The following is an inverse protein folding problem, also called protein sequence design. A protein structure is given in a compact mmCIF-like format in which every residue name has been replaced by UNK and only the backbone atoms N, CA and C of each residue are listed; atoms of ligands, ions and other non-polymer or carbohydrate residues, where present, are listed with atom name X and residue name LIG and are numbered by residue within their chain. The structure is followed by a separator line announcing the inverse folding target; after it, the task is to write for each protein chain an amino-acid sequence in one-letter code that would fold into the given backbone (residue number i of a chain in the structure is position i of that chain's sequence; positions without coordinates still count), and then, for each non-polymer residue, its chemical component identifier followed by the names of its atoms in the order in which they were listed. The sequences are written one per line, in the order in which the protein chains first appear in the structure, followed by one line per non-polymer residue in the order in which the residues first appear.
data_IF_121045529857
#
_entry.id   IF_121045529857
#
_cell.length_a   1.000
_cell.length_b   1.000
_cell.length_c   1.000
_cell.angle_alpha   90.00
_cell.angle_beta   90.00
_cell.angle_gamma   90.00
#
_symmetry.space_group_name_H-M   'P 1'
#
loop_
_entity.id
_entity.type
_entity.pdbx_description
1 polymer ?
#
# COMPACT_ATOMS: atom_id res chain seq x y z
N UNK A 1 13.52 12.84 -10.75
CA UNK A 1 12.94 12.80 -9.71
C UNK A 1 12.35 11.36 -9.75
N UNK A 2 11.73 10.82 -8.20
CA UNK A 2 11.67 9.11 -7.81
C UNK A 2 10.23 9.28 -8.34
N UNK A 3 9.82 8.31 -9.38
CA UNK A 3 8.26 7.92 -9.09
C UNK A 3 8.12 6.81 -8.19
N UNK A 4 6.85 7.26 -7.43
CA UNK A 4 5.99 6.64 -6.42
C UNK A 4 4.94 6.36 -7.09
N UNK A 5 4.25 4.95 -7.03
CA UNK A 5 3.04 4.47 -6.93
C UNK A 5 2.50 4.08 -6.12
N UNK A 6 1.30 4.46 -5.13
CA UNK A 6 0.73 3.78 -4.21
C UNK A 6 -0.65 3.38 -4.40
N UNK A 7 -0.77 1.74 -4.68
CA UNK A 7 -1.86 0.83 -5.02
C UNK A 7 -2.01 0.74 -3.76
N UNK A 8 -3.57 0.58 -3.69
CA UNK A 8 -4.26 0.13 -2.70
C UNK A 8 -5.95 -0.34 -2.92
N UNK A 9 -6.56 -1.37 -1.86
CA UNK A 9 -7.82 -1.16 -2.12
C UNK A 9 -8.20 -1.24 -0.65
N UNK A 10 -9.54 -0.37 -0.25
CA UNK A 10 -9.57 0.13 0.70
C UNK A 10 -11.14 0.14 0.73
N UNK A 11 -12.29 -0.99 1.53
CA UNK A 11 -13.78 -0.96 1.65
C UNK A 11 -14.23 0.12 2.84
N UNK A 12 -13.93 0.58 3.51
CA UNK A 12 -14.06 1.77 4.25
C UNK A 12 -13.25 2.40 4.81
N UNK A 13 -12.21 2.59 4.62
CA UNK A 13 -11.56 4.36 4.53
C UNK A 13 -9.99 3.60 5.03
N UNK A 14 -10.02 2.54 5.96
CA UNK A 14 -8.55 3.00 6.91
C UNK A 14 -7.37 2.50 6.34
N UNK A 15 -7.55 2.08 4.68
CA UNK A 15 -6.29 1.39 4.02
C UNK A 15 -6.11 3.28 3.15
N UNK A 16 -7.35 3.75 2.56
CA UNK A 16 -7.02 5.02 2.25
C UNK A 16 -6.75 5.46 2.79
N UNK A 17 -6.89 6.14 3.89
CA UNK A 17 -5.88 7.28 4.62
C UNK A 17 -4.36 6.45 5.14
N UNK A 18 -3.87 5.70 5.08
CA UNK A 18 -2.68 5.27 5.13
C UNK A 18 -1.88 4.83 3.52
N UNK A 19 -2.69 5.46 2.20
CA UNK A 19 -2.32 5.26 1.31
C UNK A 19 -1.95 6.75 1.14
N UNK A 20 -3.01 7.81 1.71
CA UNK A 20 -2.98 9.18 1.69
C UNK A 20 -1.51 9.69 2.35
N UNK A 21 -1.44 9.71 3.86
CA UNK A 21 -0.19 9.40 4.39
C UNK A 21 1.53 9.06 3.58
N UNK A 22 1.00 7.41 3.05
CA UNK A 22 2.09 7.38 2.26
C UNK A 22 2.92 8.39 1.04
N UNK A 23 1.29 8.81 0.14
CA UNK A 23 1.37 9.40 -0.32
C UNK A 23 2.15 11.16 -0.15
N UNK A 24 1.67 11.56 0.89
CA UNK A 24 1.95 12.45 1.68
C UNK A 24 3.61 12.47 2.24
N UNK A 25 3.98 10.90 2.24
CA UNK A 25 5.27 10.83 3.20
C UNK A 25 6.61 11.20 1.11
N UNK A 26 5.94 10.10 0.69
CA UNK A 26 6.91 10.55 -0.44
C UNK A 26 6.98 11.60 -1.67
N UNK A 27 5.77 12.16 -1.57
CA UNK A 27 5.94 13.62 -1.98
C UNK A 27 6.76 14.67 -1.14
N UNK A 28 6.97 14.82 0.25
CA UNK A 28 7.73 15.60 0.77
C UNK A 28 9.50 15.11 0.78
N UNK A 29 9.35 13.67 0.46
CA UNK A 29 11.41 13.71 -0.25
C UNK A 29 11.37 13.99 -1.74
N UNK A 30 9.81 14.61 -2.57
CA UNK A 30 10.33 15.34 -3.77
C UNK A 30 9.96 14.20 -4.96
N UNK A 31 9.53 13.45 -4.36
CA UNK A 31 8.18 12.18 -5.60
C UNK A 31 7.44 12.62 -6.02
N UNK A 32 7.39 12.17 -7.31
CA UNK A 32 6.71 11.88 -8.64
C UNK A 32 5.15 11.25 -7.84
N UNK A 33 4.23 11.21 -7.45
CA UNK A 33 3.47 10.53 -6.79
C UNK A 33 1.79 10.17 -7.80
N UNK A 34 1.94 9.12 -7.97
CA UNK A 34 0.44 8.44 -8.13
C UNK A 34 0.08 7.71 -7.08
N UNK A 35 -1.09 8.14 -6.32
CA UNK A 35 -1.80 7.37 -5.71
C UNK A 35 -3.50 6.98 -6.55
N UNK A 36 -3.39 5.67 -6.33
CA UNK A 36 -4.38 4.57 -7.40
C UNK A 36 -5.30 3.74 -6.42
N UNK A 37 -6.59 3.40 -6.19
CA UNK A 37 -7.51 2.26 -6.06
C UNK A 37 -7.37 1.44 -7.05
N UNK A 38 -7.62 0.24 -6.63
CA UNK A 38 -8.02 -0.87 -7.49
C UNK A 38 -9.70 -0.89 -7.68
N UNK A 39 -10.22 -1.78 -8.58
CA UNK A 39 -11.13 -1.87 -9.34
C UNK A 39 -12.11 -2.27 -7.83
N UNK A 40 -13.09 -2.22 -7.90
CA UNK A 40 -14.40 -2.77 -6.97
C UNK A 40 -14.81 -3.74 -7.76
N UNK A 41 -14.99 -5.08 -7.07
CA UNK A 41 -15.49 -6.97 -7.29
C UNK A 41 -16.61 -6.99 -6.43
N UNK A 42 -16.84 -6.19 -5.61
CA UNK A 42 -18.37 -6.19 -4.99
C UNK A 42 -19.46 -5.84 -5.54
N UNK A 43 -20.70 -6.55 -5.77
CA UNK A 43 -22.01 -6.15 -5.79
C UNK A 43 -22.62 -4.50 -5.68
N UNK A 44 -23.13 -3.84 -6.10
CA UNK A 44 -23.55 -2.74 -5.91
C UNK A 44 -24.55 -2.72 -4.27
N UNK A 45 -25.52 -3.96 -4.18
CA UNK A 45 -26.06 -4.52 -3.02
C UNK A 45 -25.65 -4.54 -1.92
N UNK A 46 -24.20 -5.16 -1.95
CA UNK A 46 -23.35 -5.47 -0.82
C UNK A 46 -22.77 -4.26 -0.33
N UNK A 47 -21.95 -3.52 -1.40
CA UNK A 47 -21.73 -1.84 -1.04
C UNK A 47 -22.21 -1.13 0.09
N UNK A 48 -23.60 -0.96 -0.54
CA UNK A 48 -25.14 -0.66 0.16
C UNK A 48 -25.45 -1.01 1.48
N UNK A 49 -24.91 -2.21 1.74
CA UNK A 49 -25.29 -2.69 3.08
C UNK A 49 -24.81 -2.51 4.13
N UNK A 50 -23.90 -1.75 3.80
CA UNK A 50 -22.64 -1.42 4.57
C UNK A 50 -22.59 0.33 4.70
N UNK A 51 -23.09 1.09 5.43
CA UNK A 51 -23.11 2.42 5.08
C UNK A 51 -21.60 3.40 5.11
N UNK A 52 -20.53 3.13 5.90
CA UNK A 52 -19.58 3.43 5.87
C UNK A 52 -18.60 3.56 4.01
N UNK A 53 -18.93 1.83 3.71
CA UNK A 53 -18.24 1.37 2.79
C UNK A 53 -19.00 2.34 1.65
N UNK A 54 -20.24 2.22 1.60
CA UNK A 54 -20.91 3.13 0.34
C UNK A 54 -20.16 4.57 0.43
N UNK A 55 -20.09 5.25 1.19
CA UNK A 55 -19.74 6.70 1.63
C UNK A 55 -18.21 6.49 1.25
N UNK A 56 -17.16 5.80 1.98
CA UNK A 56 -15.82 5.41 1.41
C UNK A 56 -15.82 5.20 -0.41
N UNK A 57 -16.94 4.28 -1.23
CA UNK A 57 -16.66 3.92 -2.20
C UNK A 57 -17.53 4.91 -3.25
N UNK A 58 -18.05 5.96 -2.83
CA UNK A 58 -18.45 7.03 -3.45
C UNK A 58 -17.44 8.23 -3.47
N UNK A 59 -16.52 8.67 -2.45
CA UNK A 59 -16.05 9.57 -2.47
C UNK A 59 -14.39 9.44 -2.64
N UNK A 60 -14.18 7.92 -2.92
CA UNK A 60 -13.22 7.14 -3.10
C UNK A 60 -13.26 7.20 -5.06
N UNK A 61 -14.09 8.00 -5.63
CA UNK A 61 -14.42 7.74 -6.99
C UNK A 61 -13.08 8.89 -7.76
N UNK A 62 -12.84 9.90 -6.65
CA UNK A 62 -12.12 11.02 -7.80
C UNK A 62 -10.80 10.36 -7.68
N UNK A 63 -10.17 9.62 -6.85
CA UNK A 63 -8.81 8.80 -6.78
C UNK A 63 -8.59 7.43 -7.94
N UNK A 64 -7.80 8.01 -9.31
CA UNK A 64 -7.75 7.37 -10.80
C UNK A 64 -7.67 5.69 -9.94
N UNK A 65 -7.98 4.63 -11.24
CA UNK A 65 -8.08 3.34 -10.98
C UNK A 65 -6.45 2.84 -11.72
N UNK A 66 -5.90 2.27 -10.72
CA UNK A 66 -4.53 1.74 -11.22
C UNK A 66 -4.83 0.57 -12.39
N UNK A 67 -3.75 1.34 -13.13
CA UNK A 67 -3.50 0.84 -14.56
C UNK A 67 -2.26 -0.17 -14.47
N UNK A 68 -1.88 -0.32 -15.20
CA UNK A 68 -0.57 -1.63 -15.67
C UNK A 68 0.39 -0.70 -16.06
N UNK A 69 0.21 0.67 -16.54
CA UNK A 69 1.30 1.68 -16.68
C UNK A 69 1.06 2.59 -15.69
N UNK A 70 1.00 2.50 -14.66
CA UNK A 70 1.26 2.29 -12.98
C UNK A 70 3.16 2.03 -12.48
N UNK A 71 2.54 0.86 -12.48
CA UNK A 71 3.94 -0.16 -12.51
C UNK A 71 5.36 -0.30 -13.34
N UNK A 72 4.55 0.24 -14.29
CA UNK A 72 5.88 0.18 -15.21
C UNK A 72 6.23 1.34 -15.40
N UNK A 73 5.73 2.49 -15.39
CA UNK A 73 6.29 3.96 -14.68
C UNK A 73 6.99 4.02 -13.43
N UNK A 74 6.82 3.60 -12.66
CA UNK A 74 7.09 3.76 -11.28
C UNK A 74 8.74 3.11 -10.87
N UNK A 75 9.08 3.80 -10.16
CA UNK A 75 10.60 3.29 -9.55
C UNK A 75 10.49 2.86 -8.46
N UNK A 76 9.31 2.80 -7.57
CA UNK A 76 8.70 2.51 -6.33
C UNK A 76 7.46 2.00 -6.06
N UNK A 77 6.79 1.00 -5.77
CA UNK A 77 5.32 0.84 -5.44
C UNK A 77 4.76 0.13 -4.29
N UNK A 78 4.56 0.81 -3.76
CA UNK A 78 3.98 0.53 -2.38
C UNK A 78 2.23 0.24 -2.61
N UNK A 79 1.87 -1.24 -1.98
CA UNK A 79 0.65 -1.65 -2.02
C UNK A 79 0.06 -2.06 -0.57
N UNK A 80 -1.67 -1.46 -0.71
CA UNK A 80 -2.53 -1.40 0.77
C UNK A 80 -3.44 -2.44 0.16
N UNK A 81 -3.69 -2.98 1.29
CA UNK A 81 -4.84 -3.63 1.35
C UNK A 81 -5.72 -4.10 2.77
N UNK A 82 -6.81 -4.42 2.81
CA UNK A 82 -7.11 -4.84 4.35
C UNK A 82 -7.23 -6.12 4.51
N UNK A 83 -6.62 -6.54 5.01
CA UNK A 83 -7.34 -8.23 5.92
C UNK A 83 -8.15 -8.93 4.99
N UNK A 84 -8.09 -10.06 4.96
CA UNK A 84 -9.12 -11.13 4.69
C UNK A 84 -8.50 -12.51 4.99
N UNK A 85 -9.01 -13.02 6.23
CA UNK A 85 -8.18 -13.90 6.64
C UNK A 85 -6.88 -14.82 6.26
N UNK A 86 -6.00 -13.24 6.92
CA UNK A 86 -4.73 -12.67 6.71
C UNK A 86 -4.45 -12.70 5.22
N UNK A 87 -4.83 -12.54 4.16
CA UNK A 87 -4.26 -12.30 2.99
C UNK A 87 -4.82 -11.06 2.14
N UNK A 88 -4.77 -10.61 1.05
CA UNK A 88 -4.92 -9.22 0.72
C UNK A 88 -6.28 -9.93 0.38
N UNK A 89 -7.50 -8.54 -0.02
CA UNK A 89 -8.50 -8.55 -0.76
C UNK A 89 -8.29 -8.88 -1.79
N UNK A 90 -9.34 -9.89 -2.63
CA UNK A 90 -9.49 -10.10 -3.82
C UNK A 90 -9.52 -9.32 -4.31
N UNK A 91 -10.15 -8.06 -4.33
CA UNK A 91 -9.66 -6.69 -5.48
C UNK A 91 -8.43 -6.62 -5.62
N UNK A 92 -7.50 -5.98 -5.01
CA UNK A 92 -6.32 -6.06 -5.17
C UNK A 92 -5.56 -7.07 -5.55
N UNK A 93 -5.83 -8.70 -5.35
CA UNK A 93 -4.83 -9.46 -5.86
C UNK A 93 -5.86 -9.71 -7.05
N UNK A 94 -6.79 -9.60 -7.26
CA UNK A 94 -7.09 -9.49 -8.99
C UNK A 94 -6.52 -8.13 -9.89
N UNK A 95 -5.96 -7.24 -9.36
CA UNK A 95 -4.96 -6.40 -9.65
C UNK A 95 -3.53 -7.30 -10.13
N UNK A 96 -3.33 -8.00 -8.63
CA UNK A 96 -1.94 -8.39 -9.14
C UNK A 96 -1.99 -9.27 -10.17
N UNK A 97 -3.03 -10.32 -10.48
CA UNK A 97 -3.24 -11.61 -11.42
C UNK A 97 -2.85 -11.00 -12.89
N UNK A 98 -3.37 -9.62 -13.00
CA UNK A 98 -3.49 -8.93 -14.39
C UNK A 98 -1.99 -8.39 -14.64
N UNK A 99 -0.86 -8.51 -13.77
CA UNK A 99 0.29 -8.23 -14.29
C UNK A 99 1.14 -9.10 -14.80
N UNK A 100 0.79 -10.49 -15.25
CA UNK A 100 1.63 -11.49 -15.95
C UNK A 100 2.41 -10.78 -17.67
N UNK A 101 1.90 -10.49 -18.21
CA UNK A 101 2.76 -9.11 -19.47
C UNK A 101 3.82 -8.71 -18.59
N UNK A 102 3.68 -7.74 -17.55
CA UNK A 102 5.03 -7.03 -17.40
C UNK A 102 5.72 -7.85 -16.83
N UNK A 103 5.26 -8.55 -16.02
CA UNK A 103 6.57 -9.63 -15.06
C UNK A 103 7.28 -10.43 -16.06
N UNK A 104 6.60 -11.22 -17.15
CA UNK A 104 7.07 -12.09 -18.64
C UNK A 104 8.36 -11.41 -19.14
N UNK A 105 7.88 -9.87 -19.03
CA UNK A 105 8.71 -8.76 -20.05
C UNK A 105 10.02 -8.30 -19.05
N UNK A 106 10.14 -9.17 -17.52
CA UNK A 106 11.15 -8.53 -16.25
C UNK A 106 10.72 -6.75 -16.03
N UNK A 107 9.66 -6.01 -16.25
CA UNK A 107 9.57 -4.91 -16.11
C UNK A 107 9.30 -4.36 -14.87
N UNK A 108 9.11 -5.51 -14.32
CA UNK A 108 8.86 -5.54 -12.55
C UNK A 108 10.15 -6.05 -11.56
N UNK A 109 10.76 -6.13 -11.88
CA UNK A 109 12.35 -6.17 -11.48
C UNK A 109 12.78 -5.31 -11.03
N UNK A 110 13.60 -5.02 -10.03
CA UNK A 110 14.64 -4.06 -9.65
C UNK A 110 14.10 -2.81 -8.85
N UNK A 111 12.82 -3.13 -8.67
CA UNK A 111 11.62 -1.59 -8.47
C UNK A 111 11.68 -1.78 -7.10
N UNK A 112 11.85 -1.13 -6.19
CA UNK A 112 11.68 -0.60 -4.45
C UNK A 112 9.78 -1.11 -4.53
N UNK A 113 9.67 -2.18 -3.49
CA UNK A 113 8.05 -2.86 -3.49
C UNK A 113 8.17 -2.56 -1.43
N UNK A 114 6.77 -2.02 -1.49
CA UNK A 114 6.65 -2.16 0.48
C UNK A 114 5.13 -2.34 0.42
N UNK A 115 4.45 -2.92 1.71
CA UNK A 115 3.10 -3.22 2.01
C UNK A 115 2.79 -2.23 3.24
N UNK A 116 1.06 -2.16 3.12
CA UNK A 116 1.17 -1.93 4.27
C UNK A 116 -1.09 -2.58 4.79
N UNK A 117 -1.51 -2.33 6.09
CA UNK A 117 -2.84 -3.31 5.66
C UNK A 117 -3.11 -2.17 6.98
N UNK A 118 -4.60 -2.84 7.15
CA UNK A 118 -5.77 -2.72 8.11
C UNK A 118 -6.81 -3.89 8.54
N UNK A 119 -6.63 -4.44 9.70
CA UNK A 119 -7.30 -5.71 9.96
C UNK A 119 -8.55 -5.31 10.79
N UNK A 120 -9.46 -5.92 11.26
CA UNK A 120 -10.14 -5.70 12.34
C UNK A 120 -9.87 -5.67 13.66
N UNK A 121 -9.18 -6.54 14.25
CA UNK A 121 -7.96 -6.87 15.58
C UNK A 121 -6.53 -7.09 15.23
N UNK A 122 -6.08 -6.56 16.06
CA UNK A 122 -4.53 -6.34 16.11
C UNK A 122 -3.72 -7.41 15.57
N UNK A 123 -4.03 -8.54 16.14
CA UNK A 123 -3.23 -9.62 15.77
C UNK A 123 -4.25 -10.73 14.46
N UNK A 124 -5.08 -9.87 14.36
CA UNK A 124 -6.19 -10.59 13.66
C UNK A 124 -5.45 -10.81 11.40
N UNK A 125 -4.07 -10.83 11.53
CA UNK A 125 -3.26 -11.04 10.16
C UNK A 125 -2.71 -9.36 9.62
N UNK A 126 -2.28 -8.46 10.47
CA UNK A 126 -1.54 -6.98 10.07
C UNK A 126 -0.38 -7.65 9.56
N UNK A 127 0.28 -8.85 10.22
CA UNK A 127 1.44 -9.55 9.84
C UNK A 127 1.60 -9.92 8.43
N UNK A 128 0.57 -11.05 8.82
CA UNK A 128 0.41 -12.65 7.32
C UNK A 128 -0.04 -11.70 5.87
N UNK A 129 -0.68 -10.55 5.99
CA UNK A 129 -1.45 -9.62 4.93
C UNK A 129 -0.33 -9.25 4.35
N UNK A 130 0.45 -8.70 4.74
CA UNK A 130 2.00 -8.06 4.32
C UNK A 130 2.88 -8.99 4.07
N UNK A 131 3.01 -10.09 5.10
CA UNK A 131 4.00 -11.08 3.93
C UNK A 131 3.56 -11.98 3.20
N UNK A 132 2.36 -12.00 2.65
CA UNK A 132 1.29 -12.39 2.24
C UNK A 132 1.35 -11.64 0.46
N UNK A 133 1.26 -10.08 0.64
CA UNK A 133 1.79 -9.41 -0.60
C UNK A 133 3.18 -9.54 -0.89
N UNK A 134 4.13 -9.49 0.01
CA UNK A 134 5.53 -9.59 -0.60
C UNK A 134 6.09 -10.93 -1.17
N UNK A 135 5.38 -11.72 -0.53
CA UNK A 135 5.45 -13.17 -1.93
C UNK A 135 5.38 -12.88 -3.04
N UNK A 136 4.51 -11.96 -3.68
CA UNK A 136 4.60 -11.40 -5.12
C UNK A 136 5.26 -10.84 -5.49
N UNK A 137 6.16 -9.62 -4.67
CA UNK A 137 7.36 -9.05 -4.89
C UNK A 137 8.31 -9.69 -5.03
N UNK A 138 8.69 -11.17 -4.44
CA UNK A 138 9.59 -12.32 -4.66
C UNK A 138 9.59 -12.60 -6.51
N UNK A 139 8.59 -13.00 -6.38
CA UNK A 139 8.21 -13.56 -7.95
C UNK A 139 8.25 -12.41 -8.84
N UNK A 140 8.24 -11.25 -8.57
CA UNK A 140 8.39 -9.89 -9.49
C UNK A 140 10.22 -9.61 -9.72
N UNK A 141 11.12 -9.99 -8.70
CA UNK A 141 12.79 -9.74 -8.52
C UNK A 141 12.20 -8.19 -7.97
N UNK A 142 11.66 -7.73 -6.89
CA UNK A 142 11.24 -6.78 -6.61
C UNK A 142 12.23 -6.57 -5.26
N UNK A 143 13.06 -5.44 -5.09
CA UNK A 143 13.46 -4.91 -3.63
C UNK A 143 12.62 -4.63 -2.48
N UNK A 144 12.13 -5.21 -1.41
CA UNK A 144 11.65 -5.27 -0.43
C UNK A 144 12.15 -4.54 0.55
N UNK A 145 11.56 -3.08 0.78
CA UNK A 145 12.01 -1.60 1.92
C UNK A 145 11.42 -1.84 2.44
N UNK A 146 10.89 -2.77 3.78
CA UNK A 146 10.09 -2.18 5.44
C UNK A 146 10.76 -1.48 5.84
N UNK A 147 9.57 -1.14 6.84
CA UNK A 147 10.14 -0.10 7.58
C UNK A 147 11.30 -0.47 9.02
N UNK A 148 10.95 -1.60 9.28
CA UNK A 148 12.09 -2.27 10.13
C UNK A 148 11.15 -1.36 11.69
N UNK A 149 12.72 -1.50 12.46
CA UNK A 149 12.49 -0.43 13.94
C UNK A 149 13.25 0.42 13.23
N UNK A 150 13.60 1.29 12.38
CA UNK A 150 14.73 2.60 11.72
C UNK A 150 14.13 4.03 12.40
N UNK A 151 13.16 4.16 13.60
CA UNK A 151 12.76 5.26 13.50
C UNK A 151 11.87 4.72 15.05
N UNK A 152 12.22 5.18 16.43
CA UNK A 152 10.56 5.62 17.47
C UNK A 152 9.59 5.47 17.77
N UNK A 153 9.09 6.55 15.89
CA UNK A 153 7.62 6.60 15.97
C UNK A 153 6.87 5.04 15.48
N UNK A 154 7.84 4.28 15.01
CA UNK A 154 7.33 3.04 14.77
C UNK A 154 7.37 2.33 15.94
N UNK A 155 7.87 1.98 16.87
CA UNK A 155 7.12 1.68 18.23
C UNK A 155 5.67 2.14 18.70
N UNK A 156 5.74 3.70 18.65
CA UNK A 156 4.84 4.48 19.22
C UNK A 156 2.96 3.90 18.12
N UNK A 157 3.19 3.72 16.84
CA UNK A 157 2.49 3.29 15.90
C UNK A 157 2.30 1.54 16.26
N UNK A 158 2.36 0.83 16.93
CA UNK A 158 2.32 -0.28 17.65
C UNK A 158 3.02 -1.62 17.16
N UNK A 159 4.41 -0.95 16.54
CA UNK A 159 5.98 -1.65 16.65
C UNK A 159 5.65 -2.95 15.36
N UNK A 160 5.13 -2.51 14.01
CA UNK A 160 4.81 -3.85 12.70
C UNK A 160 6.59 -3.06 12.12
N UNK A 161 7.00 -4.10 12.05
CA UNK A 161 8.88 -3.88 11.54
C UNK A 161 8.00 -4.59 9.65
N UNK A 162 7.42 -5.03 9.58
CA UNK A 162 6.99 -5.31 8.10
C UNK A 162 6.17 -4.33 7.31
N UNK A 163 5.13 -3.45 7.89
CA UNK A 163 4.89 -2.48 7.45
C UNK A 163 4.17 -1.46 8.47
N UNK A 164 3.05 0.00 8.07
CA UNK A 164 2.19 0.05 9.19
C UNK A 164 1.01 -0.55 8.58
N UNK A 165 0.31 -0.91 9.73
CA UNK A 165 -0.66 -1.23 9.97
C UNK A 165 -1.67 -0.93 10.69
N UNK A 166 -3.17 -0.70 10.51
CA UNK A 166 -3.87 -0.31 11.53
C UNK A 166 -5.39 -0.87 11.89
N UNK A 167 -5.02 -1.98 13.46
CA UNK A 167 -6.50 -2.36 13.94
C UNK A 167 -7.93 -1.42 13.74
N UNK A 168 -8.74 -1.44 12.79
CA UNK A 168 -9.80 -1.01 12.13
C UNK A 168 -11.22 -1.39 13.35
N UNK A 169 -11.19 -1.84 14.01
CA UNK A 169 -12.51 -2.58 14.59
C UNK A 169 -13.78 -3.14 13.79
N UNK A 170 -13.19 -3.59 12.72
CA UNK A 170 -14.43 -3.75 11.87
C UNK A 170 -14.53 -2.41 10.88
N UNK A 171 -14.16 -1.73 10.78
CA UNK A 171 -14.27 -0.07 9.95
C UNK A 171 -14.50 1.25 10.87
N UNK A 172 -14.82 0.77 12.23
CA UNK A 172 -15.46 2.05 13.20
C UNK A 172 -14.46 2.92 13.55
N UNK A 173 -12.82 2.36 13.38
CA UNK A 173 -12.12 2.97 13.62
C UNK A 173 -10.92 3.25 12.49
N UNK A 174 -10.75 4.46 12.31
CA UNK A 174 -9.67 5.20 10.87
C UNK A 174 -8.49 5.16 12.36
N UNK A 175 -7.30 5.17 11.12
CA UNK A 175 -6.11 5.42 11.48
C UNK A 175 -5.87 6.37 12.44
N UNK A 176 -4.91 5.89 14.03
CA UNK A 176 -4.80 7.58 14.48
C UNK A 176 -3.38 8.26 14.04
N UNK A 177 -3.18 9.12 15.10
CA UNK A 177 -1.73 10.11 14.29
C UNK A 177 -0.48 9.26 14.04
N UNK A 178 -0.35 8.61 15.01
CA UNK A 178 0.41 7.60 15.49
C UNK A 178 1.08 6.68 14.10
N UNK A 179 -0.36 6.20 13.50
CA UNK A 179 -0.52 5.11 12.58
C UNK A 179 -0.18 5.97 10.89
N UNK A 180 -0.91 6.95 11.27
CA UNK A 180 -0.44 8.15 9.66
C UNK A 180 1.17 8.42 9.70
N UNK A 181 1.55 8.67 10.83
CA UNK A 181 3.06 8.95 10.87
C UNK A 181 4.02 8.17 10.86
N UNK A 182 3.49 6.65 10.90
CA UNK A 182 4.62 5.35 10.24
C UNK A 182 4.12 5.22 9.13
N UNK A 183 2.93 5.65 8.49
CA UNK A 183 2.49 5.54 6.87
C UNK A 183 3.18 6.60 6.13
N UNK A 184 3.43 8.05 6.77
CA UNK A 184 4.38 9.10 6.11
C UNK A 184 5.95 8.83 6.25
N UNK A 185 6.34 7.53 7.24
CA UNK A 185 7.88 7.32 7.39
C UNK A 185 7.89 6.24 6.18
N UNK A 186 7.16 5.31 6.14
CA UNK A 186 7.39 4.24 5.00
C UNK A 186 7.49 4.77 3.15
N UNK A 187 6.98 6.52 3.51
CA UNK A 187 6.31 6.66 2.06
C UNK A 187 7.97 7.70 1.75
N UNK A 188 8.12 8.27 2.62
CA UNK A 188 9.59 8.72 2.55
C UNK A 188 10.69 7.90 2.35
N UNK A 189 11.08 7.30 3.70
CA UNK A 189 12.22 5.97 3.33
C UNK A 189 12.04 5.10 2.11
N UNK A 190 10.76 4.95 1.39
CA UNK A 190 10.78 4.02 0.66
C UNK A 190 11.32 5.10 -1.29
N UNK A 191 10.86 6.32 -0.98
CA UNK A 191 11.29 7.06 -1.96
C UNK A 191 12.99 7.65 -1.88
N UNK A 192 13.41 7.68 -0.64
CA UNK A 192 14.92 8.04 -0.84
C UNK A 192 15.70 6.43 -0.74
N UNK A 193 15.21 5.03 -0.47
CA UNK A 193 15.66 3.99 -0.88
C UNK A 193 16.10 3.88 -2.72
N UNK A 194 14.84 4.06 -3.24
CA UNK A 194 14.80 4.59 -5.07
C UNK A 194 15.31 5.25 -5.25
N UNK A 195 15.00 6.48 -4.98
CA UNK A 195 16.32 7.64 -5.31
C UNK A 195 17.75 7.08 -5.35
N UNK A 196 18.25 6.51 -4.43
CA UNK A 196 19.90 5.81 -4.46
C UNK A 196 20.14 4.62 -5.23
N UNK A 197 19.15 3.95 -5.94
CA UNK A 197 19.17 3.07 -6.40
C UNK A 197 18.91 3.27 -8.15
N UNK A 198 18.79 4.35 -8.62
CA UNK A 198 18.68 5.16 -9.68
C UNK A 198 20.22 4.73 -10.23
N UNK A 199 20.56 4.97 -11.30
CA UNK A 199 21.45 5.16 -12.39
C UNK A 199 22.37 6.54 -12.01
N UNK A 200 23.24 6.43 -11.18
CA UNK A 200 23.88 7.99 -10.95
C UNK A 200 23.79 8.09 -9.61
N UNK A 201 22.88 7.53 -8.66
CA UNK A 201 22.59 7.52 -6.91
C UNK A 201 24.02 6.41 -6.08
N UNK A 202 24.80 7.28 -5.35
CA UNK A 202 25.90 7.06 -4.69
C UNK A 202 24.64 5.98 -3.50
N UNK A 203 24.74 5.56 -3.00
CA UNK A 203 24.31 4.21 -1.47
C UNK A 203 25.29 5.33 -0.57
#
# INVERSE_FOLDING_TARGET
MTRVAIIYYSATGSVRSLAQAIAEGAQKEGAEVRLRRVAELAPEAAINSNPVWAENHRTSQEIPQAELDDLDWADAVLFGSPTRYGLPAAQLKQFLDQTGGLWAQGRLADKVYASFTSAANAHGGQESTILAMNNTFYHWGGLIAAPGYTDPLLFAAGGNPYGPSHPSNNGADLPDPSRLEAARYLGGRVTRIAAALKPGGSL
#
